data_IF_278211399225
#
_entry.id   IF_278211399225
#
_cell.length_a   1.000
_cell.length_b   1.000
_cell.length_c   1.000
_cell.angle_alpha   90.00
_cell.angle_beta   90.00
_cell.angle_gamma   90.00
#
_symmetry.space_group_name_H-M   'P 1'
#
loop_
_entity.id
_entity.type
_entity.pdbx_description
1 polymer ?
#
# COMPACT_ATOMS: atom_id res chain seq x y z
N UNK A 1 0.44 0.46 -16.07
CA UNK A 1 1.34 1.03 -14.97
C UNK A 1 0.54 2.60 -14.54
N UNK A 2 0.35 2.84 -13.34
CA UNK A 2 -0.06 4.22 -13.36
C UNK A 2 0.58 4.86 -12.75
N UNK A 3 1.01 6.08 -13.17
CA UNK A 3 2.20 7.14 -12.79
C UNK A 3 1.21 8.55 -12.19
N UNK A 4 1.60 9.15 -11.51
CA UNK A 4 0.63 9.73 -10.27
C UNK A 4 2.10 10.94 -10.00
N UNK A 5 1.72 12.34 -10.01
CA UNK A 5 2.40 13.54 -9.69
C UNK A 5 1.39 14.48 -9.38
N UNK A 6 2.41 15.35 -8.94
CA UNK A 6 1.28 17.14 -7.97
C UNK A 6 1.61 17.88 -8.48
N UNK A 7 1.25 19.42 -8.77
CA UNK A 7 2.15 20.35 -9.12
C UNK A 7 1.30 21.65 -7.88
N UNK A 8 2.04 22.57 -7.83
CA UNK A 8 0.76 24.00 -7.06
C UNK A 8 0.48 24.59 -7.79
N UNK A 9 0.09 24.66 -9.15
CA UNK A 9 -0.44 25.46 -9.92
C UNK A 9 -1.13 24.75 -11.16
N UNK A 10 -2.16 25.10 -11.53
CA UNK A 10 -2.80 24.30 -12.50
C UNK A 10 -2.45 24.41 -13.60
N UNK A 11 -2.21 23.35 -14.62
CA UNK A 11 -1.62 23.19 -15.98
C UNK A 11 -3.25 22.68 -16.54
N UNK A 12 -2.74 23.46 -17.91
CA UNK A 12 -4.25 23.35 -18.74
C UNK A 12 -4.16 22.12 -19.67
N UNK A 13 -2.84 21.48 -19.78
CA UNK A 13 -2.36 20.28 -20.75
C UNK A 13 -1.24 19.58 -19.97
N UNK A 14 -1.47 18.26 -19.57
CA UNK A 14 -0.62 17.62 -18.78
C UNK A 14 -0.82 16.02 -19.25
N UNK A 15 0.34 15.23 -19.31
CA UNK A 15 0.44 13.91 -20.02
C UNK A 15 2.03 13.32 -19.77
N UNK A 16 2.11 12.02 -19.73
CA UNK A 16 3.69 11.37 -19.63
C UNK A 16 4.14 10.89 -21.07
N UNK A 17 5.49 11.47 -21.13
CA UNK A 17 5.96 10.51 -22.42
C UNK A 17 6.77 9.66 -22.13
N UNK A 18 6.66 8.56 -22.39
CA UNK A 18 7.29 7.30 -22.15
C UNK A 18 7.95 6.58 -23.48
N UNK A 19 8.80 5.95 -23.68
CA UNK A 19 9.45 4.56 -24.36
C UNK A 19 9.93 3.68 -23.71
N UNK A 20 10.51 2.75 -24.83
CA UNK A 20 11.59 1.89 -24.15
C UNK A 20 13.23 2.68 -23.53
N UNK A 21 13.45 1.92 -22.94
CA UNK A 21 15.13 2.87 -22.54
C UNK A 21 15.93 2.90 -23.75
N UNK A 22 16.63 3.92 -23.50
CA UNK A 22 17.61 4.30 -24.79
C UNK A 22 16.49 4.96 -25.97
N UNK A 23 15.54 4.78 -26.19
CA UNK A 23 14.96 5.04 -27.51
C UNK A 23 14.49 6.87 -27.14
N UNK A 24 14.22 7.73 -28.12
CA UNK A 24 13.35 8.78 -28.26
C UNK A 24 11.76 8.71 -27.56
N UNK A 25 11.26 9.88 -26.64
CA UNK A 25 9.98 8.95 -26.33
C UNK A 25 9.18 9.44 -27.47
N UNK A 26 8.19 8.48 -27.36
CA UNK A 26 7.71 7.92 -29.10
C UNK A 26 6.45 7.53 -28.41
N UNK A 27 5.48 7.40 -27.41
CA UNK A 27 4.25 7.23 -26.53
C UNK A 27 3.92 7.98 -25.75
N UNK A 28 2.81 8.85 -25.82
CA UNK A 28 1.98 9.43 -25.30
C UNK A 28 0.64 9.12 -24.29
N UNK A 29 0.68 9.30 -22.94
CA UNK A 29 -0.57 8.92 -22.41
C UNK A 29 -1.39 10.60 -21.46
N UNK A 30 -2.72 10.69 -21.95
CA UNK A 30 -2.99 12.48 -21.00
C UNK A 30 -3.04 11.74 -19.61
N UNK A 31 -3.53 12.96 -18.94
CA UNK A 31 -3.36 12.65 -17.77
C UNK A 31 -4.62 13.36 -17.43
N UNK A 32 -5.70 12.53 -16.17
CA UNK A 32 -6.83 13.06 -15.36
C UNK A 32 -5.96 13.70 -14.70
N UNK A 33 -6.92 15.06 -13.95
CA UNK A 33 -6.18 15.72 -12.95
C UNK A 33 -7.38 16.34 -12.15
N UNK A 34 -7.50 16.05 -10.64
CA UNK A 34 -8.02 16.35 -9.76
C UNK A 34 -7.51 17.06 -8.71
N UNK A 35 -8.34 18.26 -8.64
CA UNK A 35 -7.89 19.43 -7.44
C UNK A 35 -8.28 18.73 -6.10
N UNK A 36 -6.93 18.61 -5.36
CA UNK A 36 -7.04 18.89 -4.11
C UNK A 36 -7.08 19.59 -3.06
N UNK A 37 -8.00 19.89 -2.16
CA UNK A 37 -7.88 21.05 -1.20
C UNK A 37 -7.84 20.89 0.03
N UNK A 38 -6.72 21.03 0.80
CA UNK A 38 -6.32 20.25 2.45
C UNK A 38 -7.33 20.89 3.36
N UNK A 39 -7.69 20.00 4.22
CA UNK A 39 -8.67 20.32 5.28
C UNK A 39 -8.46 21.76 6.22
N UNK A 40 -7.42 21.81 6.10
CA UNK A 40 -6.62 23.03 7.13
C UNK A 40 -7.53 24.27 6.79
N UNK A 41 -7.12 25.04 8.04
CA UNK A 41 -7.70 26.75 7.95
C UNK A 41 -7.25 27.08 6.60
N UNK A 42 -5.99 27.06 5.76
CA UNK A 42 -5.40 27.89 4.65
C UNK A 42 -6.19 27.21 3.61
N UNK A 43 -6.73 26.21 3.35
CA UNK A 43 -7.28 25.52 2.48
C UNK A 43 -6.20 24.93 1.17
N UNK A 44 -5.17 24.75 1.59
CA UNK A 44 -4.47 24.72 0.73
C UNK A 44 -4.27 24.03 -0.66
N UNK A 45 -4.16 24.51 -1.83
CA UNK A 45 -4.55 23.92 -2.99
C UNK A 45 -3.46 23.35 -3.85
N UNK A 46 -3.41 21.58 -3.72
CA UNK A 46 -2.34 21.14 -4.99
C UNK A 46 -3.77 20.56 -6.38
N UNK A 47 -2.64 20.38 -7.48
CA UNK A 47 -3.36 19.58 -8.42
C UNK A 47 -2.64 18.34 -8.55
N UNK A 48 -3.15 17.12 -8.26
CA UNK A 48 -3.08 15.70 -8.39
C UNK A 48 -3.04 15.10 -9.64
N UNK A 49 -2.53 14.59 -10.67
CA UNK A 49 -2.55 14.05 -12.00
C UNK A 49 -2.31 12.73 -11.99
N UNK A 50 -3.53 12.23 -12.85
CA UNK A 50 -2.92 10.66 -12.71
C UNK A 50 -2.85 9.99 -14.31
N UNK A 51 -2.06 9.41 -15.05
CA UNK A 51 -2.21 8.75 -16.33
C UNK A 51 -1.77 7.27 -15.98
N UNK A 52 -2.78 6.53 -17.03
CA UNK A 52 -2.45 5.15 -16.78
C UNK A 52 -1.74 4.19 -18.66
N UNK A 53 -0.23 4.24 -18.16
CA UNK A 53 0.49 3.40 -19.16
C UNK A 53 -0.19 2.48 -19.66
N UNK A 54 -0.31 2.36 -20.88
CA UNK A 54 -1.18 1.06 -21.68
C UNK A 54 0.08 0.17 -22.23
N UNK A 55 -0.70 -1.45 -22.93
CA UNK A 55 -0.22 -2.08 -23.73
C UNK A 55 1.30 -2.01 -23.37
N UNK A 56 1.59 -2.03 -22.44
CA UNK A 56 3.28 -2.40 -21.92
C UNK A 56 3.65 -3.89 -21.86
N UNK A 57 5.15 -3.70 -22.77
CA UNK A 57 5.30 -5.15 -22.96
C UNK A 57 6.04 -5.58 -21.32
N UNK A 58 5.63 -7.15 -21.20
CA UNK A 58 6.16 -7.32 -19.49
C UNK A 58 7.60 -7.49 -19.83
N UNK A 59 8.41 -7.46 -18.50
CA UNK A 59 9.60 -7.77 -18.60
C UNK A 59 10.87 -6.48 -19.30
N UNK A 60 10.21 -5.34 -19.23
CA UNK A 60 10.82 -4.15 -19.80
C UNK A 60 11.04 -3.15 -19.03
N UNK A 61 12.41 -2.70 -20.10
CA UNK A 61 12.51 -0.98 -19.25
C UNK A 61 11.72 0.33 -19.74
N UNK A 62 10.89 0.81 -19.52
CA UNK A 62 11.01 2.07 -19.87
C UNK A 62 10.99 3.19 -18.96
N UNK A 63 11.49 4.31 -20.21
CA UNK A 63 12.22 5.26 -19.93
C UNK A 63 10.67 6.19 -19.52
N UNK A 64 10.57 7.70 -18.63
CA UNK A 64 8.96 8.23 -18.73
C UNK A 64 9.84 9.84 -18.33
N UNK A 65 9.16 10.69 -18.40
CA UNK A 65 8.81 11.95 -17.90
C UNK A 65 7.70 12.57 -17.77
N UNK A 66 7.04 13.17 -16.92
CA UNK A 66 5.39 13.93 -16.76
C UNK A 66 5.49 15.44 -17.05
N UNK A 67 4.58 16.01 -17.46
CA UNK A 67 4.66 17.06 -17.53
C UNK A 67 3.65 17.91 -18.81
N UNK A 68 4.36 19.02 -19.46
CA UNK A 68 3.48 19.97 -20.10
C UNK A 68 4.91 20.78 -20.62
N UNK A 69 4.11 21.26 -22.20
CA UNK A 69 5.33 22.33 -22.93
C UNK A 69 5.33 23.31 -22.21
N UNK A 70 4.58 23.62 -20.96
CA UNK A 70 5.45 24.49 -19.94
C UNK A 70 7.02 23.99 -18.58
N UNK A 71 6.55 22.82 -18.87
CA UNK A 71 7.75 22.54 -17.98
C UNK A 71 7.77 20.98 -17.75
N UNK A 72 8.82 20.00 -17.47
CA UNK A 72 9.21 18.56 -17.83
C UNK A 72 10.09 18.44 -15.67
N UNK A 73 9.36 17.23 -15.79
CA UNK A 73 9.77 16.66 -14.42
C UNK A 73 11.31 16.39 -15.24
N UNK A 74 12.52 15.41 -14.28
CA UNK A 74 12.76 15.14 -14.44
C UNK A 74 12.76 13.30 -15.53
N UNK A 75 13.92 12.72 -16.15
CA UNK A 75 13.60 11.77 -16.54
C UNK A 75 13.94 10.38 -15.79
N UNK A 76 12.76 9.46 -15.51
CA UNK A 76 12.75 8.62 -14.58
C UNK A 76 13.05 6.84 -15.60
N UNK A 77 13.00 5.49 -15.10
CA UNK A 77 12.36 4.70 -15.52
C UNK A 77 11.75 3.61 -14.57
N UNK A 78 10.83 2.63 -15.34
CA UNK A 78 10.79 1.25 -14.30
C UNK A 78 10.59 0.07 -15.51
N UNK A 79 10.61 -0.80 -14.91
CA UNK A 79 10.67 -2.32 -14.97
C UNK A 79 9.15 -2.65 -14.91
N UNK A 80 8.39 -3.24 -16.21
CA UNK A 80 7.57 -4.10 -15.88
C UNK A 80 7.04 -5.19 -15.47
N UNK A 81 6.35 -6.08 -14.67
CA UNK A 81 6.29 -7.32 -14.58
C UNK A 81 6.92 -8.11 -14.66
N UNK A 82 7.50 -8.81 -13.59
CA UNK A 82 8.53 -10.01 -14.45
C UNK A 82 7.37 -11.23 -14.56
N UNK A 83 7.04 -11.74 -15.32
CA UNK A 83 5.90 -12.71 -15.74
C UNK A 83 6.64 -13.81 -14.72
N UNK A 84 7.78 -14.51 -15.06
CA UNK A 84 8.10 -15.89 -13.97
C UNK A 84 9.27 -16.11 -13.40
N UNK A 85 9.82 -14.83 -13.22
CA UNK A 85 11.16 -15.43 -12.50
C UNK A 85 11.82 -14.17 -11.47
N UNK A 86 11.67 -14.46 -9.83
CA UNK A 86 12.36 -13.68 -8.88
C UNK A 86 11.33 -12.88 -8.68
N UNK A 87 10.69 -12.56 -7.54
CA UNK A 87 9.68 -11.49 -7.00
C UNK A 87 10.03 -11.13 -5.61
N UNK A 88 10.61 -10.02 -5.82
CA UNK A 88 11.83 -9.20 -4.44
C UNK A 88 10.77 -8.21 -4.09
N UNK A 89 9.95 -8.05 -3.01
CA UNK A 89 9.52 -6.90 -2.32
C UNK A 89 10.36 -6.44 -1.38
N UNK A 90 10.22 -5.30 -1.04
CA UNK A 90 10.97 -4.37 0.50
C UNK A 90 9.39 -4.21 1.21
N UNK A 91 9.77 -4.83 2.25
CA UNK A 91 8.50 -4.27 3.16
C UNK A 91 8.14 -3.49 3.87
N UNK A 92 7.81 -2.57 5.00
CA UNK A 92 8.13 -1.40 5.69
C UNK A 92 6.45 -0.56 6.08
N UNK A 93 6.57 -0.33 7.70
CA UNK A 93 6.27 0.81 7.61
C UNK A 93 6.81 2.15 8.08
N UNK A 94 5.91 3.03 8.60
CA UNK A 94 6.85 4.17 10.21
C UNK A 94 7.77 4.61 9.40
N UNK A 95 8.27 5.29 8.02
CA UNK A 95 9.28 5.31 7.59
C UNK A 95 9.68 7.27 8.38
N UNK A 96 8.48 7.81 8.73
CA UNK A 96 8.50 9.26 8.82
C UNK A 96 9.43 10.26 7.66
N UNK A 97 9.38 11.50 7.96
CA UNK A 97 10.40 12.29 7.05
C UNK A 97 11.54 12.71 7.64
N UNK A 98 11.58 12.58 9.53
CA UNK A 98 12.92 13.02 10.24
C UNK A 98 13.03 11.33 10.26
N UNK A 99 14.87 11.73 10.40
CA UNK A 99 15.76 10.39 10.59
C UNK A 99 15.46 9.14 9.82
N UNK A 100 15.12 9.44 8.14
CA UNK A 100 14.64 8.08 7.47
C UNK A 100 16.13 7.25 7.08
N UNK A 101 16.81 6.99 8.03
CA UNK A 101 17.72 5.90 7.89
C UNK A 101 17.90 4.62 6.63
N UNK A 102 16.86 4.87 6.92
CA UNK A 102 17.03 3.64 5.62
C UNK A 102 17.00 4.21 4.03
N UNK A 103 16.25 5.64 3.91
CA UNK A 103 15.89 6.21 3.02
C UNK A 103 17.38 5.99 1.43
N UNK A 104 18.45 6.06 2.22
CA UNK A 104 19.22 6.32 1.10
C UNK A 104 19.42 4.68 0.63
N UNK A 105 19.07 3.61 1.73
CA UNK A 105 19.67 2.46 0.76
C UNK A 105 18.70 2.03 -0.15
N UNK A 106 17.25 2.16 -0.09
CA UNK A 106 15.98 1.69 -0.28
C UNK A 106 16.40 2.50 -1.56
N UNK A 107 16.27 3.77 -1.90
CA UNK A 107 16.87 4.37 -2.94
C UNK A 107 17.90 3.83 -3.86
N UNK A 108 18.96 3.31 -3.51
CA UNK A 108 20.27 2.92 -3.99
C UNK A 108 19.57 1.26 -4.57
N UNK A 109 18.92 0.63 -3.86
CA UNK A 109 18.41 -0.63 -4.09
C UNK A 109 16.78 -0.79 -5.24
N UNK A 110 16.12 0.35 -5.21
CA UNK A 110 15.06 0.80 -6.23
C UNK A 110 15.54 1.36 -7.26
N UNK A 111 17.04 1.95 -7.63
CA UNK A 111 16.94 2.31 -8.67
C UNK A 111 18.22 1.46 -9.59
N UNK A 112 18.55 -0.05 -8.65
CA UNK A 112 19.41 -0.50 -9.06
C UNK A 112 18.49 -2.32 -9.51
N UNK A 113 16.98 -2.14 -9.52
CA UNK A 113 15.92 -3.14 -9.56
C UNK A 113 16.35 -4.15 -8.55
N UNK A 114 16.41 -4.04 -7.50
CA UNK A 114 16.20 -5.02 -6.13
C UNK A 114 15.06 -5.32 -5.93
N UNK A 115 14.18 -4.27 -6.11
CA UNK A 115 13.04 -4.64 -5.94
C UNK A 115 11.91 -4.80 -6.92
N UNK A 116 11.02 -5.35 -6.95
CA UNK A 116 9.88 -5.43 -8.09
C UNK A 116 8.75 -4.72 -7.45
N UNK A 117 8.42 -4.78 -6.44
CA UNK A 117 7.14 -3.80 -5.62
C UNK A 117 8.17 -3.07 -4.31
N UNK A 118 7.37 -2.17 -3.79
CA UNK A 118 7.57 -2.16 -2.40
C UNK A 118 6.60 -1.57 -1.91
N UNK A 119 6.17 -2.65 -0.40
CA UNK A 119 4.58 -2.46 0.10
C UNK A 119 4.89 -1.39 1.28
N UNK A 120 4.20 -0.26 1.27
CA UNK A 120 4.88 0.70 2.87
C UNK A 120 3.90 0.48 3.68
N UNK A 121 3.35 -0.25 4.76
CA UNK A 121 2.30 -0.59 5.50
C UNK A 121 2.07 0.72 6.23
N UNK A 122 1.37 2.17 5.83
CA UNK A 122 1.14 2.97 6.78
C UNK A 122 2.06 3.43 7.85
N UNK A 123 1.50 4.79 8.48
CA UNK A 123 2.43 5.93 8.90
C UNK A 123 3.92 6.07 7.85
N UNK A 124 2.96 7.35 6.86
CA UNK A 124 3.98 8.09 6.08
C UNK A 124 4.81 8.52 6.75
N UNK A 125 4.52 9.93 6.67
CA UNK A 125 5.18 11.21 7.03
C UNK A 125 4.92 11.76 8.21
N UNK A 126 4.26 10.96 9.33
CA UNK A 126 4.00 11.63 10.70
C UNK A 126 2.79 12.39 10.55
N UNK A 127 1.86 12.37 10.18
CA UNK A 127 0.85 13.21 9.53
C UNK A 127 1.02 14.59 8.52
N UNK A 128 0.71 13.99 6.96
CA UNK A 128 0.88 14.50 5.72
C UNK A 128 0.14 15.50 5.91
N UNK A 129 -0.73 16.04 6.68
CA UNK A 129 -1.89 17.19 7.04
C UNK A 129 -0.64 18.74 7.55
N UNK A 130 0.03 18.05 8.27
CA UNK A 130 0.81 19.27 8.70
C UNK A 130 1.58 20.38 8.40
N UNK A 131 1.88 21.46 8.98
CA UNK A 131 2.77 22.48 7.80
C UNK A 131 1.46 22.54 6.75
N UNK A 132 0.00 22.69 6.88
CA UNK A 132 -0.75 22.91 6.14
C UNK A 132 -0.67 21.93 4.85
N UNK A 133 -0.58 20.46 5.10
CA UNK A 133 0.21 19.23 4.07
C UNK A 133 1.32 19.47 3.55
N UNK A 134 2.30 20.17 3.94
CA UNK A 134 3.89 20.58 3.65
C UNK A 134 4.46 19.04 3.90
N UNK A 135 3.97 18.96 5.09
CA UNK A 135 4.74 18.12 5.77
C UNK A 135 4.60 17.06 4.47
N UNK A 136 3.04 16.99 4.02
CA UNK A 136 2.85 15.27 3.20
C UNK A 136 3.80 15.73 1.80
N UNK A 137 4.18 17.05 1.58
CA UNK A 137 5.09 16.95 0.04
C UNK A 137 6.43 17.09 0.76
N UNK A 138 6.83 17.34 1.32
CA UNK A 138 8.18 16.66 1.97
C UNK A 138 8.37 15.23 1.75
N UNK A 139 7.67 14.29 2.23
CA UNK A 139 7.59 12.52 1.96
C UNK A 139 8.04 12.28 0.53
N UNK A 140 6.68 12.97 0.07
CA UNK A 140 6.63 12.52 -1.76
C UNK A 140 7.48 12.85 -2.37
N UNK A 141 7.97 13.90 -1.68
CA UNK A 141 10.06 14.60 -2.62
C UNK A 141 10.97 13.54 -2.23
N UNK A 142 10.28 12.85 -0.75
CA UNK A 142 11.66 11.89 -0.08
C UNK A 142 11.97 10.90 -0.86
N UNK A 143 10.31 10.49 -0.48
CA UNK A 143 9.68 8.69 -1.87
C UNK A 143 9.83 9.10 -2.94
N UNK A 144 10.03 10.33 -3.75
CA UNK A 144 10.32 9.99 -5.32
C UNK A 144 11.45 9.02 -5.78
N UNK A 145 12.56 9.27 -5.02
CA UNK A 145 13.46 8.83 -5.54
C UNK A 145 13.54 6.95 -5.72
N UNK A 146 12.60 6.68 -4.50
CA UNK A 146 12.20 5.31 -4.79
C UNK A 146 10.73 4.55 -5.63
N UNK A 147 9.69 5.49 -5.55
CA UNK A 147 8.35 5.52 -6.34
C UNK A 147 8.45 5.93 -7.69
N UNK A 148 9.27 6.74 -7.79
CA UNK A 148 9.39 6.99 -9.68
C UNK A 148 9.98 5.64 -10.34
N UNK A 149 10.93 4.70 -9.33
CA UNK A 149 11.78 3.27 -10.15
C UNK A 149 10.95 2.09 -10.25
N UNK A 150 10.31 2.06 -8.84
CA UNK A 150 9.26 0.96 -8.30
C UNK A 150 8.11 0.86 -7.94
N UNK A 151 7.23 0.13 -8.75
CA UNK A 151 5.73 0.40 -7.95
C UNK A 151 5.76 0.51 -6.69
N UNK A 152 4.79 1.73 -6.09
CA UNK A 152 4.96 1.81 -4.73
C UNK A 152 3.06 1.74 -4.12
N UNK A 153 3.41 0.92 -3.65
CA UNK A 153 1.93 -0.10 -3.00
C UNK A 153 1.50 0.61 -1.27
N UNK A 154 0.73 0.92 -0.94
CA UNK A 154 0.34 1.29 0.29
C UNK A 154 -0.68 0.94 0.94
N UNK A 155 -1.03 0.68 2.66
CA UNK A 155 -2.04 0.84 3.31
C UNK A 155 -1.82 1.98 4.08
N UNK A 156 -2.93 2.15 4.66
CA UNK A 156 -3.18 3.44 5.66
C UNK A 156 -2.75 3.24 7.15
N UNK A 157 -2.19 4.16 7.75
CA UNK A 157 -2.30 3.91 9.03
C UNK A 157 -2.70 4.95 9.99
N UNK A 158 -2.54 5.14 11.12
CA UNK A 158 -3.54 6.15 12.28
C UNK A 158 -2.79 7.24 12.00
N UNK A 159 -2.00 7.66 11.56
CA UNK A 159 -1.23 8.99 11.38
C UNK A 159 -1.61 9.75 9.83
N UNK A 160 -2.27 8.97 9.01
CA UNK A 160 -3.04 9.53 7.94
C UNK A 160 -4.53 9.82 8.25
N UNK A 161 -4.99 9.87 8.88
CA UNK A 161 -6.51 9.39 9.37
C UNK A 161 -7.01 11.05 9.28
N UNK A 162 -6.19 11.85 9.46
CA UNK A 162 -6.41 13.45 9.15
C UNK A 162 -7.61 13.84 7.78
N UNK A 163 -8.57 15.09 8.25
CA UNK A 163 -9.41 14.66 7.48
C UNK A 163 -10.35 13.93 6.37
N UNK A 164 -10.42 12.59 7.43
CA UNK A 164 -10.88 11.36 6.61
C UNK A 164 -9.74 11.26 5.52
N UNK A 165 -8.68 10.84 6.31
CA UNK A 165 -7.51 10.61 5.23
C UNK A 165 -7.53 11.21 3.68
N UNK A 166 -7.80 12.68 3.91
CA UNK A 166 -7.97 13.53 3.16
C UNK A 166 -6.49 13.26 1.78
N UNK A 167 -5.27 13.37 2.52
CA UNK A 167 -3.87 13.55 2.23
C UNK A 167 -3.67 11.96 1.41
N UNK A 168 -3.86 10.96 2.14
CA UNK A 168 -3.54 9.79 1.94
C UNK A 168 -4.53 9.45 0.14
N UNK A 169 -5.51 9.32 0.60
CA UNK A 169 -6.49 8.89 -0.66
C UNK A 169 -5.76 10.34 -1.83
N UNK A 170 -5.35 11.47 -1.97
CA UNK A 170 -5.75 12.38 -2.91
C UNK A 170 -3.94 12.11 -3.63
N UNK A 171 -2.91 11.27 -2.57
CA UNK A 171 -1.45 11.76 -3.26
C UNK A 171 -1.72 10.31 -3.44
N UNK A 172 -2.11 8.97 -2.83
CA UNK A 172 -1.40 7.65 -3.56
C UNK A 172 -2.28 7.34 -4.33
N UNK A 173 -2.26 6.71 -5.34
CA UNK A 173 -3.14 5.71 -6.33
C UNK A 173 -2.83 4.43 -6.09
N UNK A 174 -3.74 3.77 -6.17
CA UNK A 174 -3.61 2.25 -6.19
C UNK A 174 -5.17 1.65 -6.55
N UNK A 175 -4.88 0.36 -7.01
CA UNK A 175 -5.65 -0.43 -8.24
C UNK A 175 -7.45 -0.12 -7.59
N UNK A 176 -8.07 -0.22 -8.04
CA UNK A 176 -9.51 0.43 -8.47
C UNK A 176 -10.43 -1.12 -7.27
N UNK A 177 -10.84 -0.84 -6.29
CA UNK A 177 -11.83 -1.98 -5.44
C UNK A 177 -13.07 -1.57 -5.59
N UNK A 178 -13.81 -0.78 -7.11
CA UNK A 178 -14.76 -0.34 -7.30
C UNK A 178 -15.75 0.51 -6.59
N UNK A 179 -14.95 1.35 -5.13
CA UNK A 179 -15.57 2.52 -4.57
C UNK A 179 -15.04 3.96 -4.99
N UNK A 180 -14.38 3.73 -5.89
CA UNK A 180 -13.45 5.26 -6.11
C UNK A 180 -12.43 5.75 -4.89
N UNK A 181 -12.08 4.52 -3.57
CA UNK A 181 -11.50 5.04 -2.45
C UNK A 181 -10.18 4.73 -2.89
N UNK A 182 -9.54 4.27 -2.11
CA UNK A 182 -7.80 3.71 -1.69
C UNK A 182 -7.63 3.53 -0.35
N UNK A 183 -8.62 3.30 0.56
CA UNK A 183 -8.19 2.46 1.81
C UNK A 183 -8.38 1.08 1.67
N UNK A 184 -8.54 0.24 0.80
CA UNK A 184 -8.65 -1.12 0.46
C UNK A 184 -8.77 -1.51 -0.58
N UNK A 185 -7.68 -2.08 -1.33
CA UNK A 185 -7.60 -2.50 -2.85
C UNK A 185 -6.95 -4.09 -2.65
N UNK A 186 -6.92 -4.76 -3.54
CA UNK A 186 -6.38 -6.00 -4.14
C UNK A 186 -5.73 -6.27 -5.12
N UNK A 187 -4.35 -6.65 -5.38
CA UNK A 187 -4.03 -6.72 -7.19
C UNK A 187 -3.00 -8.30 -7.29
N UNK A 188 -2.90 -8.77 -8.42
CA UNK A 188 -2.36 -9.65 -8.33
C UNK A 188 -0.39 -9.30 -8.69
N UNK A 189 0.00 -9.84 -8.52
CA UNK A 189 1.53 -9.37 -8.23
C UNK A 189 2.42 -11.07 -8.53
N UNK A 190 2.22 -12.01 -9.51
CA UNK A 190 2.86 -12.75 -10.26
C UNK A 190 2.40 -13.75 -9.42
N UNK A 191 2.74 -14.61 -8.29
CA UNK A 191 2.32 -16.00 -7.88
C UNK A 191 1.56 -15.72 -6.48
N UNK A 192 1.87 -14.33 -5.99
CA UNK A 192 0.97 -13.41 -4.99
C UNK A 192 -0.38 -12.95 -5.17
N UNK A 193 -1.44 -13.21 -4.57
CA UNK A 193 -2.49 -12.25 -4.49
C UNK A 193 -2.07 -10.97 -3.45
N UNK A 194 -2.00 -9.91 -3.43
CA UNK A 194 -1.70 -9.00 -2.62
C UNK A 194 -3.07 -8.29 -2.14
N UNK A 195 -3.46 -8.08 -0.79
CA UNK A 195 -4.41 -7.35 -0.50
C UNK A 195 -4.19 -6.21 0.68
N UNK A 196 -4.45 -5.24 0.42
CA UNK A 196 -4.42 -4.07 1.46
C UNK A 196 -5.78 -3.62 1.66
N UNK A 197 -5.51 -3.52 3.46
CA UNK A 197 -6.94 -3.01 3.83
C UNK A 197 -7.08 -1.66 5.02
N UNK A 198 -7.58 -1.37 5.72
CA UNK A 198 -7.52 -0.62 6.61
C UNK A 198 -7.94 -0.50 7.64
N UNK A 199 -6.93 -0.82 8.81
CA UNK A 199 -7.37 -1.17 10.40
C UNK A 199 -7.89 0.10 10.76
N UNK A 200 -7.98 1.22 10.36
CA UNK A 200 -8.36 2.10 10.93
C UNK A 200 -9.84 2.65 10.51
N UNK A 201 -10.36 1.33 10.19
CA UNK A 201 -11.81 1.25 9.80
C UNK A 201 -12.19 1.24 11.55
N UNK A 202 -11.63 0.51 11.98
CA UNK A 202 -11.79 0.12 13.59
C UNK A 202 -11.75 0.67 14.97
N UNK A 203 -11.06 2.38 14.04
CA UNK A 203 -10.73 3.32 15.68
C UNK A 203 -11.17 4.37 14.93
N UNK A 204 -11.14 4.65 14.13
CA UNK A 204 -11.87 5.89 13.94
C UNK A 204 -13.56 6.11 13.02
N UNK A 205 -14.58 5.70 13.76
CA UNK A 205 -15.82 5.36 13.91
C UNK A 205 -17.00 6.62 13.30
N UNK A 206 -15.84 8.04 13.40
CA UNK A 206 -16.52 9.47 13.07
C UNK A 206 -16.69 9.47 11.92
N UNK A 207 -15.77 8.51 10.87
CA UNK A 207 -15.97 8.60 9.65
C UNK A 207 -16.82 7.85 8.87
N UNK A 208 -17.52 7.00 9.65
CA UNK A 208 -18.89 6.43 9.15
C UNK A 208 -18.17 4.85 9.44
N UNK A 209 -19.51 4.30 10.65
CA UNK A 209 -19.77 2.74 11.37
C UNK A 209 -19.67 2.15 10.05
N UNK A 210 -20.42 2.42 8.61
CA UNK A 210 -20.64 1.26 7.27
C UNK A 210 -19.22 1.12 6.71
N UNK A 211 -18.38 1.90 7.28
CA UNK A 211 -16.97 1.52 6.37
C UNK A 211 -16.44 0.13 6.86
N UNK A 212 -16.85 0.04 8.21
CA UNK A 212 -15.75 -1.76 8.85
C UNK A 212 -16.73 -2.56 8.00
N UNK A 213 -18.26 -2.41 8.23
CA UNK A 213 -19.33 -3.40 7.20
C UNK A 213 -18.93 -3.24 5.84
N UNK A 214 -18.61 -2.33 4.79
CA UNK A 214 -18.32 -2.14 3.72
C UNK A 214 -16.79 -3.10 3.36
N UNK A 215 -15.76 -2.82 4.12
CA UNK A 215 -14.32 -3.01 3.92
C UNK A 215 -14.52 -4.77 4.06
N UNK A 216 -15.58 -5.07 5.40
CA UNK A 216 -15.66 -6.47 5.46
C UNK A 216 -15.95 -6.98 4.46
N UNK A 217 -17.19 -7.14 3.79
CA UNK A 217 -17.85 -7.29 2.58
C UNK A 217 -17.29 -7.66 1.39
N UNK A 218 -16.39 -6.14 1.05
CA UNK A 218 -15.65 -6.61 0.15
C UNK A 218 -14.31 -7.44 -0.13
N UNK A 219 -13.68 -7.47 1.50
CA UNK A 219 -12.73 -8.00 1.39
C UNK A 219 -13.29 -10.01 1.45
N UNK A 220 -14.09 -10.40 2.25
CA UNK A 220 -14.78 -11.36 2.14
C UNK A 220 -15.12 -11.64 0.39
N UNK A 221 -15.44 -11.03 -0.10
CA UNK A 221 -15.90 -11.35 -1.54
C UNK A 221 -14.29 -11.28 -2.34
N UNK A 222 -13.04 -10.58 -2.36
CA UNK A 222 -11.81 -10.70 -2.92
C UNK A 222 -11.77 -12.44 -2.45
N UNK A 223 -11.47 -12.34 -0.80
CA UNK A 223 -10.90 -13.73 -0.23
C UNK A 223 -11.82 -15.15 -1.17
N UNK A 224 -13.25 -14.46 -0.83
CA UNK A 224 -13.95 -15.88 -1.60
C UNK A 224 -13.15 -15.99 -3.65
N UNK A 225 -13.43 -14.88 -4.35
CA UNK A 225 -12.15 -14.65 -5.65
C UNK A 225 -10.58 -15.66 -5.26
N UNK A 226 -9.84 -15.20 -4.60
CA UNK A 226 -8.49 -16.01 -4.36
C UNK A 226 -8.29 -16.88 -3.84
N UNK A 227 -9.66 -17.76 -3.39
CA UNK A 227 -9.49 -18.97 -2.77
C UNK A 227 -10.15 -20.17 -3.61
N UNK A 228 -10.61 -19.54 -4.61
CA UNK A 228 -11.20 -20.38 -5.74
C UNK A 228 -10.42 -21.07 -6.60
N UNK A 229 -10.85 -22.36 -6.35
CA UNK A 229 -9.38 -23.44 -6.96
C UNK A 229 -8.84 -22.86 -7.92
N UNK A 230 -9.26 -22.44 -9.22
CA UNK A 230 -8.38 -21.72 -10.47
C UNK A 230 -7.71 -20.72 -9.89
N UNK A 231 -7.88 -19.91 -9.15
CA UNK A 231 -7.43 -18.36 -8.80
C UNK A 231 -5.83 -19.18 -7.81
N UNK A 232 -6.35 -19.99 -6.91
CA UNK A 232 -5.56 -20.45 -6.13
C UNK A 232 -4.35 -21.13 -6.31
N UNK A 233 -4.50 -21.70 -7.66
CA UNK A 233 -3.29 -22.40 -8.29
C UNK A 233 -2.73 -21.71 -9.24
N UNK A 234 -3.60 -20.63 -9.35
CA UNK A 234 -2.65 -19.33 -9.89
C UNK A 234 -1.55 -18.25 -9.34
N UNK A 235 -1.92 -17.82 -8.00
CA UNK A 235 -1.74 -17.50 -7.03
C UNK A 235 -1.61 -17.96 -5.86
N UNK A 236 -0.41 -18.86 -5.76
CA UNK A 236 -0.69 -19.36 -4.37
C UNK A 236 -0.21 -18.96 -3.33
N UNK A 237 0.19 -17.83 -2.82
CA UNK A 237 0.30 -16.50 -2.11
C UNK A 237 -0.86 -16.14 -1.97
N UNK A 238 -1.79 -16.03 -0.82
CA UNK A 238 -2.41 -14.68 -0.96
C UNK A 238 -1.76 -13.91 0.99
N UNK A 239 -1.55 -12.46 0.59
CA UNK A 239 -0.72 -12.04 1.01
C UNK A 239 -1.85 -10.70 1.68
N UNK A 240 -2.26 -10.29 3.13
CA UNK A 240 -2.40 -9.63 3.36
C UNK A 240 -1.65 -8.57 4.05
N UNK A 241 -1.95 -6.63 3.97
CA UNK A 241 -1.52 -5.55 4.78
C UNK A 241 -2.58 -5.04 5.24
N UNK A 242 -1.73 -4.73 6.86
CA UNK A 242 -2.30 -4.12 7.51
C UNK A 242 -1.67 -3.18 8.32
N UNK A 243 -1.94 -1.72 8.73
CA UNK A 243 -1.13 -1.15 9.74
C UNK A 243 -1.09 -1.94 10.87
N UNK A 244 -1.98 -1.98 11.60
CA UNK A 244 -2.18 -2.07 13.54
C UNK A 244 -2.28 -3.24 13.50
N UNK A 245 -1.49 -4.18 14.13
CA UNK A 245 -1.15 -5.98 14.09
C UNK A 245 -2.32 -6.65 15.14
N UNK A 246 -2.44 -7.77 14.60
CA UNK A 246 -3.65 -8.40 15.51
C UNK A 246 -2.73 -9.25 16.69
N UNK A 247 -1.67 -9.06 16.71
CA UNK A 247 -0.42 -9.80 17.26
C UNK A 247 0.63 -9.64 17.70
N UNK A 248 1.64 -8.97 18.82
CA UNK A 248 2.67 -8.26 19.06
C UNK A 248 3.10 -8.31 20.36
N UNK A 249 4.47 -8.68 21.03
CA UNK A 249 4.81 -8.62 21.95
C UNK A 249 5.62 -7.09 22.52
N UNK A 250 5.21 -6.23 21.62
CA UNK A 250 5.57 -4.97 22.31
C UNK A 250 5.30 -4.73 23.73
N UNK A 251 5.87 -4.65 24.77
CA UNK A 251 5.96 -3.94 26.08
C UNK A 251 5.67 -2.17 26.21
N UNK A 252 4.62 -1.39 25.24
CA UNK A 252 4.06 -0.31 25.25
C UNK A 252 2.77 -0.20 25.70
N UNK A 253 2.05 1.11 25.97
CA UNK A 253 1.31 1.46 26.13
C UNK A 253 -0.47 0.94 24.96
N UNK A 254 0.73 0.62 23.34
CA UNK A 254 -0.09 0.95 22.80
C UNK A 254 -1.13 -0.58 22.31
N UNK A 255 -0.76 -0.86 20.95
CA UNK A 255 -2.59 -1.89 20.36
C UNK A 255 -2.18 -3.12 20.99
N UNK A 256 -0.55 -3.29 21.39
CA UNK A 256 0.14 -4.73 21.83
C UNK A 256 -0.30 -5.16 23.32
N UNK A 257 -1.00 -3.88 24.09
CA UNK A 257 -1.47 -3.84 25.63
C UNK A 257 -2.47 -4.92 26.03
N UNK A 258 -3.79 -5.23 25.07
CA UNK A 258 -4.65 -5.78 25.62
C UNK A 258 -4.55 -7.41 24.68
N UNK A 259 -5.13 -8.48 25.51
CA UNK A 259 -5.48 -9.66 24.42
C UNK A 259 -6.51 -9.96 23.86
N UNK A 260 -6.64 -8.91 22.90
CA UNK A 260 -7.71 -8.47 21.83
C UNK A 260 -7.10 -7.53 21.23
N UNK A 261 -6.92 -7.28 20.00
CA UNK A 261 -6.86 -6.12 18.83
C UNK A 261 -8.00 -5.82 18.63
N UNK A 262 -8.29 -4.83 18.27
CA UNK A 262 -9.49 -4.41 17.41
C UNK A 262 -9.26 -5.48 16.04
N UNK A 263 -8.62 -5.12 14.81
CA UNK A 263 -8.75 -6.10 13.91
C UNK A 263 -8.92 -7.54 13.78
N UNK A 264 -8.15 -8.01 15.24
CA UNK A 264 -8.37 -9.06 14.88
C UNK A 264 -9.95 -9.56 15.89
N UNK A 265 -10.29 -9.19 17.00
CA UNK A 265 -11.86 -9.35 17.61
C UNK A 265 -13.03 -8.82 17.03
N UNK A 266 -12.64 -7.64 16.11
CA UNK A 266 -13.69 -6.66 15.54
C UNK A 266 -14.38 -5.44 16.54
N UNK A 267 -15.89 -5.10 16.10
CA UNK A 267 -16.25 -3.82 17.25
C UNK A 267 -16.22 -4.71 18.25
N UNK A 268 -15.79 -3.62 19.59
CA UNK A 268 -16.02 -3.83 20.44
C UNK A 268 -17.18 -4.25 20.93
N UNK A 269 -17.86 -5.14 22.05
CA UNK A 269 -18.41 -5.77 23.14
C UNK A 269 -19.35 -6.44 21.88
N UNK A 270 -19.37 -6.71 20.64
CA UNK A 270 -20.55 -7.69 19.90
C UNK A 270 -19.46 -8.21 19.21
N UNK A 271 -18.35 -7.86 18.70
CA UNK A 271 -17.46 -8.95 18.48
C UNK A 271 -17.74 -9.49 16.99
N UNK A 272 -17.86 -8.64 15.78
CA UNK A 272 -18.57 -8.76 14.71
C UNK A 272 -17.48 -7.82 14.07
N UNK A 273 -17.73 -8.75 12.40
CA UNK A 273 -16.60 -8.03 11.47
C UNK A 273 -15.23 -8.35 12.08
N UNK A 274 -14.60 -9.04 12.75
CA UNK A 274 -13.45 -9.39 13.29
C UNK A 274 -12.61 -10.39 12.35
N UNK A 275 -11.33 -9.73 11.89
CA UNK A 275 -10.42 -10.21 10.58
C UNK A 275 -10.36 -11.54 10.59
N UNK A 276 -9.37 -12.24 11.83
CA UNK A 276 -8.65 -13.30 12.55
C UNK A 276 -9.46 -14.19 11.61
N UNK A 277 -10.39 -14.49 11.85
CA UNK A 277 -11.43 -15.87 11.44
C UNK A 277 -12.15 -15.82 9.88
N UNK A 278 -11.82 -14.68 9.74
CA UNK A 278 -11.93 -14.67 7.77
C UNK A 278 -10.43 -14.79 7.23
N UNK A 279 -9.84 -14.13 7.74
CA UNK A 279 -8.20 -14.64 7.05
C UNK A 279 -7.77 -16.35 7.12
N UNK A 280 -8.29 -16.68 8.59
CA UNK A 280 -7.81 -18.19 9.27
C UNK A 280 -8.94 -18.71 7.75
N UNK A 281 -10.36 -18.87 7.69
CA UNK A 281 -11.40 -19.15 6.96
C UNK A 281 -10.79 -19.23 5.30
N UNK A 282 -10.25 -18.37 5.05
CA UNK A 282 -9.56 -18.32 3.62
C UNK A 282 -7.98 -18.94 3.42
N UNK A 283 -7.81 -18.97 4.02
CA UNK A 283 -6.31 -19.84 4.21
C UNK A 283 -5.26 -18.50 3.54
N UNK A 284 -5.11 -17.62 4.25
CA UNK A 284 -4.08 -16.17 4.07
C UNK A 284 -2.99 -17.32 4.43
N UNK A 285 -1.95 -17.00 4.00
CA UNK A 285 -0.77 -17.47 4.25
C UNK A 285 0.21 -16.25 4.67
N UNK A 286 0.28 -15.16 4.29
CA UNK A 286 1.43 -14.25 5.18
C UNK A 286 0.40 -13.31 5.66
N UNK A 287 0.19 -11.88 6.78
CA UNK A 287 -0.13 -11.33 6.92
C UNK A 287 1.19 -10.08 7.52
N UNK A 288 1.02 -9.11 6.86
CA UNK A 288 2.15 -7.82 7.04
C UNK A 288 1.46 -6.79 8.05
N UNK A 289 2.15 -6.53 8.71
CA UNK A 289 1.94 -5.42 9.75
C UNK A 289 3.13 -4.53 10.06
N UNK A 290 2.87 -3.19 10.46
CA UNK A 290 3.48 -2.18 11.07
C UNK A 290 3.02 -1.77 12.38
N UNK A 291 3.20 -0.22 12.61
CA UNK A 291 2.59 0.19 13.75
C UNK A 291 3.94 0.32 15.29
N UNK A 292 3.86 -1.08 15.15
CA UNK A 292 5.22 -1.05 16.29
C UNK A 292 6.44 -0.72 15.69
N UNK A 293 7.09 -0.37 16.39
CA UNK A 293 8.90 -0.16 15.84
C UNK A 293 9.49 -0.70 15.72
N UNK A 294 9.25 -1.85 15.58
CA UNK A 294 10.27 -2.99 15.98
C UNK A 294 10.06 -4.05 15.04
N UNK A 295 10.98 -4.90 14.06
CA UNK A 295 10.35 -6.05 13.68
C UNK A 295 10.04 -7.57 14.95
N UNK A 296 9.26 -7.95 14.53
CA UNK A 296 8.41 -9.30 14.88
C UNK A 296 8.31 -10.23 13.76
N UNK A 297 8.51 -11.67 13.98
CA UNK A 297 7.83 -12.82 13.11
C UNK A 297 7.68 -13.90 13.96
N UNK A 298 6.09 -14.44 13.79
CA UNK A 298 5.45 -14.94 14.46
C UNK A 298 5.61 -16.17 14.05
N UNK A 299 5.18 -17.38 14.94
CA UNK A 299 5.03 -18.78 14.03
C UNK A 299 3.07 -18.81 13.51
N UNK A 300 2.82 -19.69 12.32
CA UNK A 300 1.90 -19.70 11.72
C UNK A 300 0.86 -20.09 13.74
N UNK A 301 -0.16 -18.61 12.95
CA UNK A 301 -0.75 -18.46 14.72
C UNK A 301 -2.90 -18.29 14.62
N UNK A 302 -3.25 -19.03 14.68
CA UNK A 302 -5.05 -18.75 15.17
C UNK A 302 -5.18 -18.89 16.26
N UNK A 303 -6.38 -17.91 17.02
CA UNK A 303 -6.79 -17.68 17.98
C UNK A 303 -5.71 -18.45 19.27
N UNK A 304 -4.37 -17.44 19.52
CA UNK A 304 -3.81 -17.52 20.50
C UNK A 304 -2.78 -19.31 20.39
N UNK A 305 -3.33 -20.09 18.83
CA UNK A 305 -2.81 -21.42 18.98
C UNK A 305 -1.79 -21.37 18.26
N UNK A 306 -0.99 -22.10 18.48
CA UNK A 306 0.42 -21.67 17.44
C UNK A 306 0.30 -23.13 16.76
N UNK A 307 0.14 -23.09 15.08
CA UNK A 307 0.00 -24.09 14.45
C UNK A 307 1.64 -24.52 13.84
N UNK A 308 2.11 -25.24 15.02
CA UNK A 308 3.40 -25.84 13.79
C UNK A 308 3.50 -26.78 12.72
N UNK A 309 3.59 -26.39 11.86
CA UNK A 309 4.09 -27.09 10.45
C UNK A 309 5.21 -28.18 11.09
N UNK A 310 6.27 -28.41 10.45
CA UNK A 310 7.54 -29.48 11.04
C UNK A 310 8.27 -28.51 11.23
N UNK A 311 9.00 -28.81 12.57
CA UNK A 311 10.00 -27.84 13.30
C UNK A 311 11.20 -27.54 12.45
N UNK A 312 11.56 -28.44 11.69
CA UNK A 312 12.35 -27.32 10.12
C UNK A 312 11.58 -27.04 9.29
N UNK A 313 10.68 -26.86 9.07
CA UNK A 313 9.81 -26.16 8.25
C UNK A 313 8.90 -25.91 8.64
N UNK A 314 9.00 -24.39 9.33
CA UNK A 314 7.15 -24.05 10.06
C UNK A 314 6.23 -23.00 9.69
N UNK A 315 6.89 -22.69 8.35
CA UNK A 315 6.43 -21.85 7.49
C UNK A 315 5.47 -22.96 5.96
N UNK A 316 5.75 -23.95 6.16
CA UNK A 316 5.53 -25.00 4.42
C UNK A 316 3.97 -25.45 4.95
N UNK A 317 3.14 -24.70 4.12
CA UNK A 317 1.41 -25.14 4.08
C UNK A 317 1.45 -25.48 5.73
N UNK A 318 1.27 -23.93 6.20
CA UNK A 318 1.10 -23.77 7.79
C UNK A 318 -0.22 -23.83 7.67
N UNK A 319 -0.96 -24.61 8.69
CA UNK A 319 -2.61 -24.65 9.13
C UNK A 319 -3.22 -23.24 9.38
N UNK A 320 -2.44 -22.19 9.72
CA UNK A 320 -2.60 -20.71 9.85
C UNK A 320 -1.86 -19.63 9.19
N UNK A 321 -2.42 -18.80 8.80
CA UNK A 321 -1.49 -17.10 8.62
C UNK A 321 -0.11 -17.04 9.87
N UNK A 322 0.84 -16.75 8.78
CA UNK A 322 1.92 -15.93 9.56
C UNK A 322 1.89 -14.55 9.77
N UNK A 323 2.04 -13.94 10.96
CA UNK A 323 1.83 -12.60 11.19
C UNK A 323 3.64 -12.04 11.24
#
# INVERSE_FOLDING_TARGET
MLVTWSTQLLTNETYVEYSLWNESFSLRENATMSKFIDGSSAHRVLYMYRATLKNLTMDTVYMYHVGSPAGWSAKYSFRTILDENRKSFAVYGDLGVVNAQSLARLQREAQLDYYDAILHVGDFAYDMDADQSRVGDQFMNEIQEIAAYVPYMVAPGNHERAYNFSNYKSRFSMPSNGDGENLWYSYNFGLAHIISFSTEVYFWWEFGFAQIANQYRWLEQDLQWATAPENRTRYPWIITMGHQPMYCSNANQDDCTFYDSRPRSGLPYIHTFGLEKLFYDYGVDLELWAHEHSYERLWPIYNWTVYEGSWNEPYTNPGAPTH
#
